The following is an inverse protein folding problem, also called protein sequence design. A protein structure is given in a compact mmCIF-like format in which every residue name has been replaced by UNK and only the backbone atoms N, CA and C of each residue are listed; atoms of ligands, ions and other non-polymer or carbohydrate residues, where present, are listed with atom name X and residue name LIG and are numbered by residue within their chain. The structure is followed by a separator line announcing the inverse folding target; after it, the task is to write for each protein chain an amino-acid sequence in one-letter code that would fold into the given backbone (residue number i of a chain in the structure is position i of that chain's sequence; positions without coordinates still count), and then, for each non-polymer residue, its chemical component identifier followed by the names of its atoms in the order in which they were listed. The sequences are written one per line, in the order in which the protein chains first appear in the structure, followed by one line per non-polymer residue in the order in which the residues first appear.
data_IF_081583959263
#
_entry.id   IF_081583959263
#
_cell.length_a   1.000
_cell.length_b   1.000
_cell.length_c   1.000
_cell.angle_alpha   90.00
_cell.angle_beta   90.00
_cell.angle_gamma   90.00
#
_symmetry.space_group_name_H-M   'P 1'
#
loop_
_entity.id
_entity.type
_entity.pdbx_description
1 polymer ?
#
# COMPACT_ATOMS: atom_id res chain seq x y z
N UNK A 1 31.86 -12.95 23.93
CA UNK A 1 30.63 -12.59 23.94
C UNK A 1 30.33 -11.58 22.78
N UNK A 2 31.07 -10.16 22.68
CA UNK A 2 30.59 -9.53 21.76
C UNK A 2 29.83 -9.67 20.00
N UNK A 3 30.76 -10.66 19.75
CA UNK A 3 29.97 -10.67 18.38
C UNK A 3 29.08 -11.72 18.21
N UNK A 4 28.29 -12.01 18.99
CA UNK A 4 27.10 -13.39 19.48
C UNK A 4 25.90 -12.01 19.31
N UNK A 5 26.22 -10.67 20.52
CA UNK A 5 25.55 -9.58 20.67
C UNK A 5 25.53 -8.55 19.45
N UNK A 6 26.06 -8.52 18.34
CA UNK A 6 26.40 -7.71 17.20
C UNK A 6 25.35 -8.50 16.10
N UNK A 7 25.76 -9.70 16.21
CA UNK A 7 24.46 -10.42 15.02
C UNK A 7 23.41 -10.30 15.34
N UNK A 8 23.21 -10.52 16.87
CA UNK A 8 21.54 -10.86 17.29
C UNK A 8 20.85 -9.10 17.23
N UNK A 9 21.57 -8.19 17.28
CA UNK A 9 21.27 -6.59 16.96
C UNK A 9 21.22 -6.30 15.51
N UNK A 10 22.16 -7.09 14.78
CA UNK A 10 21.78 -6.70 13.19
C UNK A 10 20.37 -7.40 12.77
N UNK A 11 20.36 -8.56 13.21
CA UNK A 11 19.24 -9.88 12.51
C UNK A 11 18.24 -8.70 13.35
N UNK A 12 18.08 -8.56 14.35
CA UNK A 12 16.42 -7.57 14.69
C UNK A 12 16.29 -6.52 14.11
N UNK A 13 17.21 -5.75 14.00
CA UNK A 13 17.42 -4.55 12.90
C UNK A 13 16.50 -5.09 11.47
N UNK A 14 16.96 -6.20 10.86
CA UNK A 14 16.98 -6.09 10.05
C UNK A 14 15.74 -7.15 9.86
N UNK A 15 15.09 -7.42 10.53
CA UNK A 15 14.01 -8.14 10.90
C UNK A 15 12.63 -6.92 11.17
N UNK A 16 13.05 -5.81 11.36
CA UNK A 16 12.62 -4.57 11.89
C UNK A 16 12.32 -3.69 10.23
N UNK A 17 13.12 -3.67 9.81
CA UNK A 17 13.48 -3.14 8.20
C UNK A 17 11.99 -3.54 7.13
N UNK A 18 12.29 -4.92 7.67
CA UNK A 18 11.33 -6.07 6.88
C UNK A 18 10.03 -5.87 7.13
N UNK A 19 9.69 -5.79 8.42
CA UNK A 19 8.40 -5.72 9.07
C UNK A 19 7.62 -3.89 8.57
N UNK A 20 8.88 -2.73 8.80
CA UNK A 20 8.47 -1.93 8.21
C UNK A 20 7.48 -1.49 6.88
N UNK A 21 8.76 -2.80 5.92
CA UNK A 21 8.24 -2.37 4.63
C UNK A 21 7.21 -3.30 3.97
N UNK A 22 6.88 -3.88 4.73
CA UNK A 22 5.48 -4.73 4.52
C UNK A 22 4.45 -4.59 5.40
N UNK A 23 4.43 -3.87 6.24
CA UNK A 23 3.40 -2.96 6.73
C UNK A 23 3.18 -1.66 6.57
N UNK A 24 2.72 -0.94 5.47
CA UNK A 24 2.67 0.61 5.23
C UNK A 24 1.31 1.10 6.00
N UNK A 25 1.22 0.82 7.16
CA UNK A 25 0.71 0.87 8.74
C UNK A 25 1.19 1.48 9.71
N UNK A 26 0.64 1.99 10.47
CA UNK A 26 0.93 2.61 12.07
C UNK A 26 1.25 1.86 12.82
N UNK A 27 1.82 1.72 13.85
CA UNK A 27 2.76 1.25 15.01
C UNK A 27 1.83 2.00 15.83
N UNK A 28 2.06 1.61 17.17
CA UNK A 28 1.82 2.01 18.72
C UNK A 28 2.77 1.62 19.49
N UNK A 29 3.53 2.45 20.22
CA UNK A 29 4.70 2.15 20.89
C UNK A 29 5.20 1.00 20.13
N UNK A 30 5.93 1.39 18.97
CA UNK A 30 6.84 0.77 18.70
C UNK A 30 8.81 0.80 19.72
N UNK A 31 9.25 -0.41 19.70
CA UNK A 31 10.31 -0.31 20.21
C UNK A 31 11.17 -0.05 19.78
N UNK A 32 12.55 0.62 20.48
CA UNK A 32 13.95 1.23 19.93
C UNK A 32 14.24 0.63 18.46
N UNK A 33 14.23 -0.66 18.40
CA UNK A 33 14.63 -1.59 17.20
C UNK A 33 13.73 -0.68 16.22
N UNK A 34 12.67 -0.75 16.32
CA UNK A 34 11.81 -0.25 15.46
C UNK A 34 12.13 1.53 14.75
N UNK A 35 12.30 2.19 15.67
CA UNK A 35 11.94 3.00 15.68
C UNK A 35 13.39 3.82 14.88
N UNK A 36 14.55 2.93 15.06
CA UNK A 36 15.86 3.22 14.50
C UNK A 36 15.75 2.77 13.38
N UNK A 37 15.54 1.68 12.89
CA UNK A 37 15.00 1.20 11.33
C UNK A 37 13.89 1.93 10.61
N UNK A 38 12.93 2.84 11.03
CA UNK A 38 12.41 3.82 10.43
C UNK A 38 12.77 4.87 10.43
N UNK A 39 13.28 5.74 11.09
CA UNK A 39 14.17 6.59 11.00
C UNK A 39 15.70 6.10 9.30
N UNK A 40 15.94 5.57 9.69
CA UNK A 40 17.02 4.67 8.52
C UNK A 40 16.33 4.88 7.55
N UNK A 41 15.42 4.56 7.39
CA UNK A 41 14.41 4.56 5.74
C UNK A 41 14.02 5.28 5.75
N UNK A 42 13.87 6.46 6.46
CA UNK A 42 13.60 7.92 6.54
C UNK A 42 14.58 8.87 5.74
N UNK A 43 15.80 8.48 6.18
CA UNK A 43 16.69 9.04 6.07
C UNK A 43 17.29 9.22 4.77
N UNK A 44 17.24 7.54 4.21
CA UNK A 44 17.10 7.18 2.54
C UNK A 44 15.76 7.64 1.57
N UNK A 45 15.03 8.33 2.24
CA UNK A 45 13.53 8.73 1.51
C UNK A 45 13.34 7.55 1.14
N UNK A 46 13.04 6.72 1.60
CA UNK A 46 11.72 5.44 1.07
C UNK A 46 10.80 5.49 1.86
N UNK A 47 10.62 5.78 3.34
CA UNK A 47 9.35 6.19 4.05
C UNK A 47 9.26 7.65 4.05
N UNK A 48 7.98 8.38 4.02
CA UNK A 48 7.92 9.14 5.22
C UNK A 48 7.34 9.34 6.37
N UNK A 49 8.13 9.10 7.79
CA UNK A 49 7.65 8.90 8.93
C UNK A 49 7.00 9.93 9.34
N UNK A 50 5.68 9.75 10.17
CA UNK A 50 5.03 10.71 11.11
C UNK A 50 4.71 10.06 12.46
N UNK A 51 5.21 11.03 13.00
CA UNK A 51 4.94 10.86 14.89
C UNK A 51 3.96 11.62 15.20
N UNK A 52 3.12 10.95 16.08
CA UNK A 52 2.08 11.57 16.84
C UNK A 52 1.93 10.94 18.47
N UNK A 53 1.57 11.74 19.70
CA UNK A 53 1.22 11.27 20.63
C UNK A 53 -0.58 11.07 20.29
N UNK A 54 -1.12 10.19 21.26
CA UNK A 54 -2.47 10.44 21.45
C UNK A 54 -2.60 9.77 23.38
N UNK A 55 -3.59 9.92 23.67
CA UNK A 55 -3.93 9.76 25.41
C UNK A 55 -5.44 8.87 24.93
N UNK A 56 -5.44 7.84 25.77
CA UNK A 56 -7.07 6.95 25.94
C UNK A 56 -7.85 8.08 26.81
N UNK A 57 -9.49 8.35 26.14
CA UNK A 57 -10.03 9.39 27.41
C UNK A 57 -10.12 8.48 28.73
N UNK A 58 -10.84 6.83 28.72
CA UNK A 58 -10.58 6.40 29.71
C UNK A 58 -9.54 4.90 29.36
N UNK A 59 -8.84 5.05 30.52
CA UNK A 59 -7.09 4.17 30.00
C UNK A 59 -7.29 3.73 31.75
N UNK A 60 -7.26 1.84 31.79
CA UNK A 60 -7.50 1.12 33.39
C UNK A 60 -6.27 1.15 34.22
N UNK A 61 -4.85 1.56 33.30
CA UNK A 61 -3.89 1.79 33.78
C UNK A 61 -3.53 3.26 34.44
N UNK A 62 -4.32 4.12 34.04
CA UNK A 62 -4.26 5.24 34.59
C UNK A 62 -4.88 5.66 35.83
N UNK A 63 -4.28 4.92 37.17
CA UNK A 63 -5.06 4.78 38.38
C UNK A 63 -5.41 6.27 39.03
N UNK A 64 -5.19 7.20 38.79
CA UNK A 64 -5.15 8.76 39.27
C UNK A 64 -6.35 9.33 38.56
N UNK A 65 -6.71 8.81 37.32
CA UNK A 65 -7.90 8.92 36.52
C UNK A 65 -8.86 8.32 36.40
N UNK A 66 -8.48 6.94 36.36
CA UNK A 66 -9.60 5.95 36.20
C UNK A 66 -10.87 5.89 37.03
N UNK A 67 -10.08 5.96 38.67
CA UNK A 67 -11.34 5.68 39.60
C UNK A 67 -11.96 6.68 39.43
N UNK A 68 -12.36 7.74 39.14
CA UNK A 68 -13.07 8.91 38.79
C UNK A 68 -14.11 9.09 37.53
N UNK A 69 -13.73 8.24 37.31
CA UNK A 69 -14.64 8.06 35.42
C UNK A 69 -15.98 7.76 35.75
N UNK A 70 -16.61 8.53 34.86
CA UNK A 70 -18.00 8.53 35.12
C UNK A 70 -18.91 7.07 34.00
N UNK A 71 -17.60 7.59 32.92
CA UNK A 71 -17.77 6.66 31.69
C UNK A 71 -16.47 5.79 31.86
N UNK A 72 -16.11 4.48 32.03
CA UNK A 72 -14.72 3.81 32.04
C UNK A 72 -14.71 2.66 30.80
N UNK A 73 -15.78 2.95 29.70
CA UNK A 73 -15.83 2.28 28.31
C UNK A 73 -15.50 2.87 27.38
N UNK A 74 -15.35 4.09 27.58
CA UNK A 74 -14.75 5.25 26.58
C UNK A 74 -13.78 5.08 25.63
N UNK A 75 -13.80 4.45 24.17
CA UNK A 75 -12.50 3.81 23.83
C UNK A 75 -11.66 5.18 23.21
N UNK A 76 -12.40 6.50 23.26
CA UNK A 76 -11.99 7.27 22.58
C UNK A 76 -10.13 7.84 22.45
N UNK A 77 -9.63 7.82 21.08
CA UNK A 77 -8.18 7.81 21.43
C UNK A 77 -8.20 9.78 20.79
N UNK A 78 -7.32 10.23 21.44
CA UNK A 78 -7.04 11.93 21.78
C UNK A 78 -5.71 12.10 20.99
N UNK A 79 -5.87 12.89 19.76
CA UNK A 79 -4.27 13.29 19.90
C UNK A 79 -3.97 14.38 20.99
N UNK A 80 -2.59 14.33 21.55
CA UNK A 80 -2.50 14.94 21.99
C UNK A 80 -0.70 15.87 21.09
N UNK A 81 -0.32 17.05 21.31
CA UNK A 81 0.87 17.80 20.99
C UNK A 81 2.12 17.42 21.98
N UNK A 82 2.81 17.44 21.60
CA UNK A 82 4.14 17.38 21.90
C UNK A 82 4.42 18.59 23.55
N UNK A 83 3.92 19.70 22.98
CA UNK A 83 3.83 20.72 23.70
C UNK A 83 2.86 21.52 24.21
N UNK A 84 1.64 20.34 24.31
CA UNK A 84 0.51 20.73 25.40
C UNK A 84 0.44 20.83 26.74
N UNK A 85 -0.05 22.32 27.28
CA UNK A 85 0.55 22.77 28.59
C UNK A 85 -1.08 22.84 28.78
N UNK A 86 -1.20 21.93 29.73
CA UNK A 86 -3.06 22.02 30.99
C UNK A 86 -3.11 23.32 31.12
N UNK A 87 -1.95 24.37 31.12
CA UNK A 87 -2.53 25.81 31.85
C UNK A 87 -3.13 26.83 30.79
N UNK A 88 -3.08 26.07 29.47
CA UNK A 88 -2.99 27.12 28.44
C UNK A 88 -4.17 26.54 27.56
N UNK A 89 -4.26 25.36 27.13
CA UNK A 89 -5.09 24.11 26.36
C UNK A 89 -5.84 23.52 27.68
N UNK A 90 -7.30 23.53 26.59
CA UNK A 90 -8.15 23.02 26.64
C UNK A 90 -8.51 21.49 26.25
N UNK A 91 -8.13 20.36 26.45
CA UNK A 91 -8.54 18.74 25.75
C UNK A 91 -10.36 18.63 26.53
N UNK A 92 -11.18 18.14 25.78
CA UNK A 92 -12.13 17.19 25.74
C UNK A 92 -12.33 16.10 24.92
N UNK A 93 -12.83 15.38 25.63
CA UNK A 93 -13.13 14.40 24.83
C UNK A 93 -14.40 14.40 23.76
N UNK A 94 -14.24 14.19 22.52
CA UNK A 94 -15.08 14.27 21.77
C UNK A 94 -16.56 13.24 22.18
N UNK A 95 -16.40 12.11 22.42
CA UNK A 95 -17.50 11.00 22.39
C UNK A 95 -17.91 11.30 23.66
N UNK A 96 -17.52 11.42 24.83
CA UNK A 96 -18.24 11.69 26.20
C UNK A 96 -18.38 13.03 26.48
N UNK A 97 -17.71 13.95 25.94
CA UNK A 97 -17.89 15.79 26.47
C UNK A 97 -16.73 15.84 27.79
N UNK A 98 -16.22 14.40 28.26
CA UNK A 98 -15.38 14.83 29.59
C UNK A 98 -14.10 15.79 29.16
N UNK A 99 -13.96 16.48 30.48
CA UNK A 99 -13.05 17.34 30.40
C UNK A 99 -11.65 16.45 31.00
N UNK A 100 -10.25 16.66 29.82
CA UNK A 100 -9.16 15.41 29.85
C UNK A 100 -8.06 16.45 31.12
N UNK A 101 -7.67 16.04 31.36
CA UNK A 101 -5.83 16.90 32.52
C UNK A 101 -5.29 15.16 32.34
N UNK A 102 -4.37 15.42 30.97
CA UNK A 102 -3.09 14.61 30.73
C UNK A 102 -1.95 14.49 31.82
N UNK A 103 -1.53 15.81 31.83
CA UNK A 103 -0.43 16.44 32.92
C UNK A 103 -1.34 15.96 34.15
N UNK A 104 -1.83 16.56 34.89
CA UNK A 104 -2.06 16.52 36.50
C UNK A 104 -2.55 14.91 36.64
N UNK A 105 -3.27 13.84 35.94
CA UNK A 105 -3.96 12.70 36.02
C UNK A 105 -2.24 11.68 35.61
N UNK A 106 -1.57 12.14 35.30
CA UNK A 106 -0.37 11.74 34.55
C UNK A 106 -0.77 10.34 34.25
N UNK A 107 -1.89 10.63 32.68
CA UNK A 107 -2.07 9.56 31.89
C UNK A 107 -1.18 9.19 31.02
N UNK A 108 -1.75 7.91 30.97
CA UNK A 108 -0.07 6.86 29.73
C UNK A 108 -0.60 7.64 28.17
N UNK A 109 1.05 8.37 27.88
CA UNK A 109 0.75 8.60 26.23
C UNK A 109 1.35 7.28 25.70
N UNK A 110 0.66 6.89 24.63
CA UNK A 110 0.83 6.37 23.36
C UNK A 110 1.45 6.78 22.10
N UNK A 111 2.64 6.84 22.32
CA UNK A 111 3.58 6.81 20.92
C UNK A 111 2.91 6.39 19.67
N UNK A 112 2.57 6.90 18.61
CA UNK A 112 2.13 6.37 17.21
C UNK A 112 3.06 6.89 16.14
N UNK A 113 4.10 5.76 15.72
CA UNK A 113 4.64 6.06 14.23
C UNK A 113 3.71 5.43 13.39
N UNK A 114 3.51 6.41 12.31
CA UNK A 114 3.24 6.13 10.92
C UNK A 114 3.83 6.31 9.66
N UNK A 115 3.95 5.36 9.04
CA UNK A 115 4.64 5.11 7.70
C UNK A 115 4.07 5.12 6.49
N UNK A 116 4.47 6.12 5.47
CA UNK A 116 3.94 5.95 4.13
C UNK A 116 5.35 5.88 3.34
N UNK A 117 4.83 4.67 2.70
CA UNK A 117 6.06 4.28 1.38
C UNK A 117 6.06 5.46 0.41
N UNK A 118 7.50 5.68 0.01
CA UNK A 118 7.60 6.77 -0.86
C UNK A 118 8.32 5.55 -2.30
N UNK A 119 7.43 4.98 -2.91
CA UNK A 119 7.33 4.97 -3.89
C UNK A 119 8.37 4.94 -4.80
N UNK A 120 8.16 6.29 -5.61
CA UNK A 120 9.17 6.71 -6.27
C UNK A 120 10.35 6.90 -5.62
N UNK A 121 11.22 7.28 -4.65
CA UNK A 121 12.21 7.14 -4.08
C UNK A 121 13.07 5.80 -4.08
N UNK A 122 11.99 4.43 -4.12
CA UNK A 122 12.41 3.51 -4.14
C UNK A 122 12.60 2.93 -5.78
N UNK A 123 11.71 3.67 -6.35
CA UNK A 123 11.94 3.08 -7.77
C UNK A 123 13.31 3.26 -8.47
N UNK A 124 13.83 5.03 -8.22
CA UNK A 124 15.02 5.61 -8.38
C UNK A 124 16.20 5.43 -7.47
N UNK A 125 16.09 4.89 -5.92
CA UNK A 125 17.18 4.30 -6.09
C UNK A 125 17.57 2.90 -6.69
N UNK A 126 16.38 2.00 -6.86
CA UNK A 126 16.43 0.83 -7.51
C UNK A 126 17.14 1.13 -8.81
N UNK A 127 16.76 2.04 -9.75
CA UNK A 127 17.58 2.83 -11.03
C UNK A 127 18.56 3.34 -10.92
N UNK A 128 19.30 3.48 -10.00
CA UNK A 128 20.38 3.90 -10.06
C UNK A 128 21.48 2.53 -9.27
N UNK A 129 21.03 1.69 -8.98
CA UNK A 129 21.61 0.65 -8.69
C UNK A 129 21.62 -0.35 -9.87
N UNK A 130 20.56 0.01 -10.77
CA UNK A 130 20.68 -0.82 -12.42
C UNK A 130 21.69 -0.02 -13.28
N UNK A 131 22.25 1.33 -12.75
CA UNK A 131 23.46 1.76 -13.69
C UNK A 131 24.34 1.03 -14.11
N UNK A 132 24.33 0.37 -13.22
CA UNK A 132 25.89 -0.91 -13.51
C UNK A 132 25.66 -1.80 -14.55
N UNK A 133 24.59 -1.97 -14.68
CA UNK A 133 24.07 -2.47 -16.13
C UNK A 133 23.22 -1.72 -17.03
N UNK A 134 23.55 -2.58 -18.37
CA UNK A 134 22.48 -2.20 -19.66
C UNK A 134 20.67 -2.72 -19.03
N UNK A 135 20.06 -1.78 -19.19
CA UNK A 135 18.93 -1.97 -19.13
C UNK A 135 17.88 -1.27 -19.45
N UNK A 136 16.70 -1.65 -19.97
CA UNK A 136 15.94 -0.92 -20.63
C UNK A 136 14.31 -1.47 -19.50
N UNK A 137 13.52 0.27 -18.93
CA UNK A 137 12.18 0.48 -18.03
C UNK A 137 11.73 0.25 -19.83
N UNK A 138 10.43 -0.85 -18.87
CA UNK A 138 9.20 -1.08 -20.18
C UNK A 138 7.84 -0.62 -19.42
N UNK A 139 7.63 -0.42 -18.21
CA UNK A 139 7.03 0.64 -17.17
C UNK A 139 7.39 0.41 -15.87
N UNK A 140 6.72 1.49 -15.20
CA UNK A 140 6.96 1.12 -14.03
C UNK A 140 7.05 0.05 -12.82
N UNK A 141 8.49 -0.15 -12.26
CA UNK A 141 8.53 -1.45 -11.90
C UNK A 141 8.96 -2.79 -12.57
N UNK A 142 8.98 -2.63 -14.23
CA UNK A 142 9.36 -3.63 -14.65
C UNK A 142 10.69 -3.29 -15.85
N UNK A 143 12.16 -3.85 -15.86
CA UNK A 143 13.39 -4.03 -16.07
C UNK A 143 13.40 -5.34 -17.20
N UNK A 144 13.82 -4.81 -18.32
CA UNK A 144 14.91 -5.77 -18.80
C UNK A 144 16.33 -5.56 -18.49
N UNK A 145 17.28 -6.03 -18.07
CA UNK A 145 18.48 -6.01 -17.96
C UNK A 145 19.38 -7.03 -18.89
N UNK A 146 20.06 -6.64 -19.19
CA UNK A 146 21.00 -7.31 -20.36
C UNK A 146 22.53 -7.80 -19.43
N UNK A 147 22.74 -9.07 -19.25
CA UNK A 147 23.59 -9.20 -18.45
C UNK A 147 24.55 -10.29 -19.46
N UNK A 148 25.87 -10.47 -19.34
CA UNK A 148 27.22 -11.43 -20.38
C UNK A 148 26.39 -12.32 -20.88
N UNK A 149 25.48 -12.85 -20.01
CA UNK A 149 24.59 -14.29 -19.83
C UNK A 149 23.33 -14.38 -20.80
N UNK A 150 22.70 -13.48 -20.71
CA UNK A 150 21.79 -12.95 -21.59
C UNK A 150 20.57 -12.26 -20.57
N UNK A 151 19.33 -11.65 -20.90
CA UNK A 151 18.52 -11.44 -20.26
C UNK A 151 17.92 -11.84 -19.37
N UNK A 152 17.47 -10.55 -17.92
CA UNK A 152 16.35 -11.59 -16.95
C UNK A 152 15.60 -10.29 -17.37
N UNK A 153 13.91 -10.31 -17.00
CA UNK A 153 13.17 -9.40 -17.10
C UNK A 153 13.05 -9.43 -15.17
N UNK A 154 13.25 -7.91 -14.94
CA UNK A 154 13.38 -7.92 -13.57
C UNK A 154 11.71 -7.50 -12.83
N UNK A 155 10.92 -7.73 -12.33
CA UNK A 155 9.37 -7.50 -12.30
C UNK A 155 9.82 -7.10 -10.46
N UNK A 156 8.96 -5.55 -10.29
CA UNK A 156 8.43 -5.03 -8.50
C UNK A 156 6.74 -4.99 -8.56
N UNK A 157 6.20 -6.31 -8.04
CA UNK A 157 4.75 -6.10 -8.32
C UNK A 157 4.38 -5.35 -7.32
N UNK A 158 4.34 -4.64 -6.37
CA UNK A 158 3.68 -3.48 -5.58
C UNK A 158 4.37 -2.17 -6.26
N UNK A 159 4.96 -2.08 -7.14
CA UNK A 159 5.40 -1.15 -7.84
C UNK A 159 4.84 -0.77 -10.00
N UNK A 160 4.34 -1.94 -10.12
CA UNK A 160 3.63 -2.04 -11.25
C UNK A 160 2.26 -1.44 -11.64
N UNK A 161 1.99 -0.52 -12.78
CA UNK A 161 0.86 0.20 -13.04
C UNK A 161 0.03 -0.64 -13.77
N UNK A 162 0.33 -1.83 -14.32
CA UNK A 162 -0.53 -2.60 -15.00
C UNK A 162 -0.13 -4.05 -15.02
N UNK A 163 -1.15 -4.96 -14.00
CA UNK A 163 -0.95 -6.35 -13.63
C UNK A 163 -0.80 -7.43 -14.49
N UNK A 164 -0.93 -7.22 -16.11
CA UNK A 164 -0.18 -8.17 -16.82
C UNK A 164 1.03 -8.23 -17.13
N UNK A 165 1.69 -7.31 -16.43
CA UNK A 165 3.21 -8.30 -16.53
C UNK A 165 3.20 -9.20 -15.08
N UNK A 166 2.35 -9.65 -14.59
CA UNK A 166 2.57 -10.94 -13.46
C UNK A 166 1.85 -12.05 -14.68
N UNK A 167 1.63 -11.89 -15.74
CA UNK A 167 0.60 -12.76 -16.25
C UNK A 167 2.12 -13.67 -16.69
N UNK A 168 1.65 -15.44 -16.64
CA UNK A 168 2.09 -16.19 -16.80
C UNK A 168 3.10 -16.28 -18.20
N UNK A 169 2.05 -16.40 -18.99
CA UNK A 169 2.98 -15.37 -20.71
C UNK A 169 4.18 -14.77 -20.70
N UNK A 170 4.13 -14.06 -20.17
CA UNK A 170 5.26 -13.09 -19.79
C UNK A 170 6.34 -13.43 -18.81
N UNK A 171 6.40 -13.92 -17.93
CA UNK A 171 6.93 -14.34 -16.70
C UNK A 171 7.70 -15.53 -17.42
N UNK A 172 7.05 -16.31 -18.56
CA UNK A 172 7.69 -17.78 -18.82
C UNK A 172 8.51 -16.83 -20.35
N UNK A 173 8.55 -15.87 -20.84
CA UNK A 173 8.92 -15.11 -22.11
C UNK A 173 10.96 -15.59 -21.79
N UNK A 174 11.61 -15.46 -20.41
CA UNK A 174 12.38 -15.14 -20.37
C UNK A 174 13.10 -15.83 -18.57
N UNK A 175 14.49 -15.87 -18.05
CA UNK A 175 14.81 -15.55 -16.93
C UNK A 175 14.06 -14.42 -16.63
N UNK A 176 13.64 -14.65 -14.85
CA UNK A 176 12.65 -13.31 -14.10
C UNK A 176 13.16 -13.62 -12.55
N UNK A 177 13.51 -12.31 -12.34
CA UNK A 177 13.67 -12.15 -11.05
C UNK A 177 12.67 -11.19 -10.44
N UNK A 178 11.79 -11.92 -9.30
CA UNK A 178 11.00 -10.77 -8.70
C UNK A 178 11.13 -10.38 -7.83
N UNK A 179 11.21 -9.11 -7.46
CA UNK A 179 11.74 -8.02 -5.76
C UNK A 179 10.55 -7.66 -5.09
N UNK A 180 10.20 -8.36 -4.25
CA UNK A 180 9.28 -7.83 -3.15
C UNK A 180 9.11 -7.63 -1.91
N UNK A 181 7.97 -6.42 -1.91
CA UNK A 181 8.06 -6.08 -0.41
C UNK A 181 7.40 -6.70 0.58
N UNK A 182 6.45 -7.67 0.28
CA UNK A 182 5.40 -8.78 0.81
C UNK A 182 6.26 -10.12 1.43
N UNK A 183 5.88 -10.53 2.57
CA UNK A 183 6.49 -11.74 3.55
C UNK A 183 5.99 -13.01 2.22
N UNK A 184 4.30 -13.24 1.90
CA UNK A 184 4.18 -13.73 0.80
C UNK A 184 3.82 -13.10 -0.55
N UNK A 185 4.44 -14.02 -1.45
CA UNK A 185 3.87 -13.00 -2.92
C UNK A 185 2.73 -13.71 -3.42
N UNK A 186 1.61 -13.15 -3.86
CA UNK A 186 0.23 -13.52 -4.31
C UNK A 186 0.82 -14.89 -5.46
N UNK A 187 -0.30 -15.80 -5.01
CA UNK A 187 -0.37 -16.88 -5.65
C UNK A 187 0.02 -17.05 -7.21
N UNK A 188 1.42 -17.21 -7.74
CA UNK A 188 2.18 -17.28 -8.60
C UNK A 188 2.04 -18.69 -9.02
N UNK A 189 1.39 -19.65 -10.07
CA UNK A 189 1.47 -21.08 -10.42
C UNK A 189 3.26 -21.10 -11.00
N UNK A 190 3.92 -20.31 -10.78
CA UNK A 190 5.46 -20.35 -11.76
C UNK A 190 6.54 -20.53 -10.52
N UNK A 191 7.29 -21.35 -10.45
CA UNK A 191 8.72 -21.41 -9.81
C UNK A 191 9.78 -20.32 -10.45
N UNK A 192 9.79 -18.92 -9.58
CA UNK A 192 10.44 -17.86 -9.81
C UNK A 192 11.05 -17.48 -8.89
N UNK A 193 12.57 -16.41 -9.53
CA UNK A 193 13.50 -16.37 -8.84
C UNK A 193 13.19 -15.26 -7.94
N UNK A 194 13.02 -14.82 -6.50
CA UNK A 194 12.52 -13.93 -5.42
C UNK A 194 13.15 -13.21 -4.25
N UNK A 195 13.28 -12.21 -4.63
CA UNK A 195 14.28 -11.56 -3.56
C UNK A 195 13.31 -10.47 -2.84
N UNK A 196 13.63 -10.47 -1.95
CA UNK A 196 13.13 -8.99 -0.86
C UNK A 196 13.66 -8.20 -0.44
N UNK A 197 12.87 -6.60 -1.16
CA UNK A 197 13.60 -5.24 -0.85
C UNK A 197 14.38 -5.10 -0.12
N UNK A 198 13.67 -5.69 1.28
CA UNK A 198 14.41 -5.54 2.54
C UNK A 198 16.08 -6.05 2.48
N UNK A 199 16.23 -7.38 1.51
CA UNK A 199 17.55 -7.96 2.17
C UNK A 199 18.42 -6.91 0.92
N UNK A 200 17.52 -6.25 -0.07
CA UNK A 200 18.95 -5.37 -0.92
C UNK A 200 19.18 -4.16 -0.42
N UNK A 201 18.46 -3.85 0.33
CA UNK A 201 18.46 -2.41 1.06
C UNK A 201 19.65 -2.85 2.68
N UNK A 202 19.42 -4.05 3.14
CA UNK A 202 20.13 -4.26 4.15
C UNK A 202 21.66 -4.70 3.43
N UNK A 203 22.17 -4.77 2.07
CA UNK A 203 23.24 -5.28 1.50
C UNK A 203 23.52 -6.84 1.61
N UNK A 204 22.33 -7.61 2.13
CA UNK A 204 22.34 -9.12 2.63
C UNK A 204 22.69 -9.78 0.83
N UNK A 205 22.29 -9.45 0.07
CA UNK A 205 22.50 -9.52 -1.02
C UNK A 205 22.35 -8.45 -2.31
N UNK A 206 23.32 -8.89 -3.31
CA UNK A 206 23.29 -8.08 -4.21
C UNK A 206 22.63 -7.64 -5.49
N UNK A 207 21.86 -6.69 -6.00
CA UNK A 207 20.98 -6.84 -7.53
C UNK A 207 22.09 -7.65 -8.51
N UNK A 208 23.17 -7.65 -8.70
CA UNK A 208 23.93 -8.34 -8.97
C UNK A 208 23.60 -9.82 -8.79
N UNK A 209 23.81 -10.42 -7.70
CA UNK A 209 23.24 -11.63 -7.20
C UNK A 209 22.43 -12.26 -8.18
N UNK A 210 21.25 -11.41 -7.37
CA UNK A 210 19.72 -11.63 -7.48
C UNK A 210 19.71 -12.10 -9.10
N UNK A 211 20.31 -10.82 -9.82
CA UNK A 211 20.05 -11.22 -11.37
C UNK A 211 20.74 -12.41 -11.76
N UNK A 212 21.94 -12.58 -11.57
CA UNK A 212 22.28 -14.26 -11.83
C UNK A 212 21.25 -15.27 -11.10
N UNK A 213 21.50 -15.23 -9.94
CA UNK A 213 20.37 -16.36 -9.27
C UNK A 213 18.94 -16.89 -10.06
N UNK A 214 18.47 -15.85 -10.88
CA UNK A 214 17.17 -15.53 -11.88
C UNK A 214 17.63 -16.26 -13.21
N UNK A 215 19.38 -16.33 -13.85
CA UNK A 215 19.22 -16.44 -14.70
C UNK A 215 19.58 -17.95 -14.23
N UNK A 216 20.32 -18.12 -13.72
CA UNK A 216 20.62 -19.92 -13.53
C UNK A 216 20.01 -20.66 -13.11
N UNK A 217 18.44 -20.08 -12.36
CA UNK A 217 17.38 -20.79 -12.83
C UNK A 217 16.55 -20.51 -13.82
N UNK A 218 17.02 -20.25 -14.62
CA UNK A 218 16.30 -19.72 -16.02
C UNK A 218 14.74 -19.48 -16.47
N UNK A 219 14.45 -19.98 -17.16
CA UNK A 219 12.62 -19.29 -17.69
C UNK A 219 12.25 -20.22 -16.88
N UNK A 220 11.40 -19.57 -16.03
CA UNK A 220 10.11 -19.94 -14.99
C UNK A 220 9.91 -21.02 -15.17
N UNK A 221 9.72 -22.27 -14.28
CA UNK A 221 8.29 -23.45 -14.81
C UNK A 221 7.72 -22.96 -13.74
N UNK A 222 6.20 -24.13 -14.78
CA UNK A 222 4.49 -24.08 -14.08
C UNK A 222 4.99 -24.88 -12.87
N UNK A 223 4.26 -24.85 -11.50
CA UNK A 223 4.91 -25.82 -10.32
C UNK A 223 3.57 -26.48 -10.34
N UNK A 224 3.57 -27.92 -10.95
CA UNK A 224 2.49 -29.17 -10.91
C UNK A 224 1.57 -29.05 -9.63
N UNK A 225 0.34 -29.05 -9.93
CA UNK A 225 -0.78 -29.14 -8.69
C UNK A 225 -1.08 -28.20 -8.01
N UNK A 226 -0.70 -26.64 -8.25
CA UNK A 226 -0.62 -25.86 -7.86
C UNK A 226 -2.82 -25.62 -8.60
N UNK A 227 -3.55 -25.82 -7.73
CA UNK A 227 -5.49 -25.46 -7.86
C UNK A 227 -5.07 -24.26 -8.17
N UNK A 228 -5.70 -23.89 -9.52
CA UNK A 228 -5.56 -22.33 -9.55
C UNK A 228 -7.17 -21.82 -9.06
N UNK A 229 -6.72 -21.57 -8.07
CA UNK A 229 -7.97 -20.30 -7.64
C UNK A 229 -8.82 -19.55 -8.94
N UNK A 230 -9.29 -19.93 -10.01
CA UNK A 230 -9.91 -19.36 -10.92
C UNK A 230 -10.84 -17.92 -10.04
N UNK A 231 -10.12 -17.38 -9.36
CA UNK A 231 -10.89 -15.84 -9.45
C UNK A 231 -11.29 -15.31 -10.28
N UNK A 232 -12.83 -14.51 -10.51
CA UNK A 232 -13.31 -14.21 -11.65
C UNK A 232 -12.92 -13.52 -12.59
N UNK A 233 -12.59 -14.51 -13.81
CA UNK A 233 -12.45 -13.87 -14.87
C UNK A 233 -12.70 -12.71 -15.41
N UNK A 234 -11.89 -11.55 -14.94
CA UNK A 234 -12.26 -10.10 -15.62
C UNK A 234 -11.95 -10.38 -16.96
N UNK A 235 -12.70 -10.04 -17.98
CA UNK A 235 -11.89 -10.09 -18.90
C UNK A 235 -11.15 -9.03 -19.66
N UNK A 236 -10.00 -8.92 -19.84
CA UNK A 236 -9.18 -8.40 -20.31
C UNK A 236 -9.67 -7.74 -21.24
N UNK A 237 -10.80 -7.87 -22.08
CA UNK A 237 -11.78 -6.95 -22.91
C UNK A 237 -13.23 -6.72 -22.79
N UNK A 238 -13.80 -6.55 -21.78
CA UNK A 238 -14.89 -6.23 -21.59
C UNK A 238 -14.90 -4.99 -22.83
N UNK A 239 -15.42 -5.47 -24.49
CA UNK A 239 -16.07 -4.88 -25.39
C UNK A 239 -17.08 -3.70 -24.68
N UNK A 240 -16.62 -2.20 -24.97
CA UNK A 240 -17.59 -1.65 -24.76
C UNK A 240 -18.71 -1.87 -24.83
N UNK A 241 -19.76 -2.40 -24.02
CA UNK A 241 -21.28 -2.67 -25.00
C UNK A 241 -21.29 -1.45 -25.93
N UNK A 242 -21.46 -1.73 -27.22
CA UNK A 242 -22.10 -1.03 -28.51
C UNK A 242 -22.68 -0.31 -27.77
N UNK A 243 -23.06 0.76 -27.41
CA UNK A 243 -24.13 1.90 -27.09
C UNK A 243 -24.62 1.94 -28.27
N UNK A 244 -26.01 1.31 -28.29
CA UNK A 244 -26.90 1.15 -29.46
C UNK A 244 -27.76 2.43 -29.10
N UNK A 245 -27.88 3.14 -30.31
CA UNK A 245 -28.49 4.80 -30.20
C UNK A 245 -29.90 4.43 -29.62
N UNK A 246 -29.81 5.14 -28.63
CA UNK A 246 -31.42 4.95 -27.92
C UNK A 246 -32.80 5.87 -28.97
N UNK A 247 -32.92 4.94 -29.61
CA UNK A 247 -34.25 5.20 -29.74
C UNK A 247 -35.57 5.25 -29.39
N UNK A 248 -35.12 6.80 -28.85
CA UNK A 248 -37.36 7.34 -28.06
C UNK A 248 -38.31 6.73 -29.13
N UNK A 249 -39.27 6.23 -28.93
CA UNK A 249 -40.35 6.21 -29.37
C UNK A 249 -41.02 7.57 -29.36
N UNK A 250 -41.46 8.39 -29.79
CA UNK A 250 -41.78 9.60 -30.40
C UNK A 250 -43.87 9.48 -30.22
N UNK A 251 -44.46 9.32 -29.41
CA UNK A 251 -46.13 9.23 -29.81
C UNK A 251 -46.48 10.55 -29.26
N UNK A 252 -47.47 10.16 -30.08
CA UNK A 252 -48.48 11.87 -30.49
C UNK A 252 -50.11 11.70 -30.31
N UNK A 253 -50.46 12.17 -29.26
CA UNK A 253 -52.08 11.75 -29.07
C UNK A 253 -52.53 13.34 -28.65
N UNK A 254 -54.24 13.04 -28.87
CA UNK A 254 -54.63 14.43 -28.28
C UNK A 254 -54.83 15.01 -27.23
N UNK A 255 -54.01 14.33 -26.38
CA UNK A 255 -53.42 15.06 -24.87
C UNK A 255 -52.21 15.59 -24.76
N UNK A 256 -51.19 15.04 -26.00
CA UNK A 256 -49.52 15.31 -26.43
C UNK A 256 -48.90 14.97 -26.87
N UNK A 257 -47.75 15.47 -26.39
CA UNK A 257 -46.47 14.54 -27.07
C UNK A 257 -46.03 13.89 -25.99
N UNK A 258 -45.46 12.70 -26.58
CA UNK A 258 -44.98 11.60 -25.53
C UNK A 258 -43.62 10.94 -26.05
N UNK A 259 -42.45 11.18 -25.09
CA UNK A 259 -41.19 10.13 -25.38
C UNK A 259 -40.78 9.52 -24.44
N UNK A 260 -40.46 8.12 -25.29
CA UNK A 260 -40.49 6.70 -24.27
C UNK A 260 -41.57 6.73 -23.17
N UNK A 261 -42.63 7.02 -23.70
CA UNK A 261 -44.02 6.73 -22.21
C UNK A 261 -43.81 8.22 -21.72
N UNK A 262 -43.19 8.89 -21.41
CA UNK A 262 -43.28 10.29 -20.20
C UNK A 262 -43.86 11.30 -21.45
N UNK A 263 -44.70 12.29 -20.93
CA UNK A 263 -45.65 13.33 -20.97
C UNK A 263 -44.65 14.64 -21.22
N UNK A 264 -44.36 15.13 -22.38
CA UNK A 264 -43.71 16.06 -22.52
C UNK A 264 -43.94 17.43 -22.81
N UNK A 265 -44.86 17.43 -23.46
CA UNK A 265 -45.39 18.68 -23.78
C UNK A 265 -46.90 18.19 -23.94
N UNK A 266 -48.07 19.34 -22.56
CA UNK A 266 -49.64 18.54 -22.68
C UNK A 266 -50.52 20.08 -23.88
N UNK A 267 -51.39 20.06 -24.02
CA UNK A 267 -53.00 20.00 -25.12
C UNK A 267 -52.49 21.84 -24.94
N UNK A 268 -52.02 22.65 -23.99
CA UNK A 268 -52.07 24.42 -24.04
C UNK A 268 -50.63 24.64 -23.89
N UNK A 269 -49.73 24.18 -24.18
CA UNK A 269 -48.40 24.49 -24.68
C UNK A 269 -48.31 24.99 -25.82
N UNK A 270 -48.48 26.03 -26.31
CA UNK A 270 -47.63 26.69 -27.99
C UNK A 270 -46.19 26.40 -27.81
N UNK A 271 -45.94 25.64 -28.85
CA UNK A 271 -45.13 25.16 -28.79
C UNK A 271 -44.42 24.28 -30.58
N UNK A 272 -43.56 25.02 -30.85
CA UNK A 272 -42.85 24.48 -32.50
C UNK A 272 -41.98 23.74 -32.18
N UNK A 273 -41.61 22.46 -33.34
CA UNK A 273 -40.76 21.52 -33.07
C UNK A 273 -40.49 21.18 -34.14
N UNK A 274 -38.84 21.75 -34.58
CA UNK A 274 -37.92 21.61 -35.87
C UNK A 274 -37.23 19.88 -35.24
N UNK A 275 -37.39 19.36 -36.51
CA UNK A 275 -36.68 17.90 -36.03
C UNK A 275 -35.39 18.06 -37.06
N UNK A 276 -34.10 17.85 -37.05
CA UNK A 276 -33.40 17.88 -38.03
C UNK A 276 -32.73 15.92 -38.11
#
# INVERSE_FOLDING_TARGET
MALRSCLKQNAAHEDALHALLESSNSWINPNQVYLEAAYHLGELGFIQLKEHYFIKCANPLDALDFEQLINPDCENKIAIADDFDESCDDLMCEECGRYILPITHQKQRFHVVSLSLQKQAILQWLEAELKEFTFKNQSAGVYHVLLDSGFVTMVLPDFIDNPSYLAVDKLKAQPTLIITLRKTLPHLPLDVTTIKLSDLMSERLSLQQGLHMAMDHGVPKEIPNVSRQLLPFVPLHTAKPLELPATYSITIDSEGIFVGGVHVIGKQAPSRIQIF
#
